data_IF_298462170947
#
_entry.id   IF_298462170947
#
_cell.length_a   1.000
_cell.length_b   1.000
_cell.length_c   1.000
_cell.angle_alpha   90.00
_cell.angle_beta   90.00
_cell.angle_gamma   90.00
#
_symmetry.space_group_name_H-M   'P 1'
#
loop_
_entity.id
_entity.type
_entity.pdbx_description
1 polymer ?
#
# COMPACT_ATOMS: atom_id res chain seq x y z
N UNK A 1 7.50 20.37 -16.79
CA UNK A 1 8.34 19.27 -16.01
C UNK A 1 7.48 18.42 -16.81
N UNK A 2 7.65 17.64 -16.92
CA UNK A 2 7.01 16.30 -18.16
C UNK A 2 7.47 15.19 -17.40
N UNK A 3 6.15 14.83 -16.47
CA UNK A 3 6.16 13.67 -15.85
C UNK A 3 6.57 11.95 -17.05
N UNK A 4 7.53 11.48 -17.03
CA UNK A 4 7.58 10.21 -18.16
C UNK A 4 6.38 9.01 -17.65
N UNK A 5 5.91 8.36 -18.65
CA UNK A 5 4.99 7.10 -19.07
C UNK A 5 5.73 6.23 -18.13
N UNK A 6 6.45 6.51 -17.41
CA UNK A 6 7.07 5.02 -16.77
C UNK A 6 6.09 4.69 -15.42
N UNK A 7 6.89 3.59 -15.05
CA UNK A 7 5.39 2.92 -13.50
C UNK A 7 5.53 4.42 -12.78
N UNK A 8 4.96 4.53 -11.76
CA UNK A 8 4.85 5.40 -10.30
C UNK A 8 5.80 4.85 -9.77
N UNK A 9 6.62 5.78 -8.54
CA UNK A 9 6.98 5.03 -7.73
C UNK A 9 6.34 4.37 -7.02
N UNK A 10 4.87 3.93 -6.49
CA UNK A 10 4.21 3.43 -5.49
C UNK A 10 4.20 1.85 -6.17
N UNK A 11 4.55 1.92 -7.66
CA UNK A 11 4.17 0.28 -8.21
C UNK A 11 5.44 -0.14 -8.34
N UNK A 12 6.24 0.63 -8.41
CA UNK A 12 7.70 -0.14 -8.01
C UNK A 12 8.10 -0.45 -6.79
N UNK A 13 7.52 0.27 -5.74
CA UNK A 13 8.23 -0.51 -4.58
C UNK A 13 7.25 -1.57 -3.84
N UNK A 14 5.99 -1.27 -4.35
CA UNK A 14 4.56 -2.11 -3.99
C UNK A 14 5.42 -3.85 -4.85
N UNK A 15 6.02 -4.16 -6.08
CA UNK A 15 6.41 -4.87 -6.51
C UNK A 15 7.57 -5.43 -6.04
N UNK A 16 8.54 -4.61 -5.39
CA UNK A 16 9.56 -4.96 -5.06
C UNK A 16 9.16 -5.56 -3.66
N UNK A 17 8.63 -4.78 -3.23
CA UNK A 17 7.83 -5.52 -1.12
C UNK A 17 7.00 -7.41 -1.85
N UNK A 18 6.72 -7.01 -2.70
CA UNK A 18 6.36 -8.51 -3.10
C UNK A 18 6.99 -9.14 -4.09
N UNK A 19 8.20 -9.06 -4.17
CA UNK A 19 9.08 -9.74 -4.35
C UNK A 19 9.90 -11.39 -3.86
N UNK A 20 9.68 -12.45 -4.82
CA UNK A 20 10.17 -13.53 -3.79
C UNK A 20 11.68 -13.60 -3.50
N UNK A 21 12.48 -12.90 -4.45
CA UNK A 21 13.59 -12.13 -4.33
C UNK A 21 13.86 -11.19 -3.23
N UNK A 22 15.04 -10.95 -2.25
CA UNK A 22 14.85 -10.11 -1.39
C UNK A 22 16.29 -8.85 -1.69
N UNK A 23 17.11 -9.22 -2.89
CA UNK A 23 17.58 -8.83 -3.39
C UNK A 23 17.11 -7.83 -4.23
N UNK A 24 15.94 -7.36 -4.80
CA UNK A 24 14.94 -6.74 -5.41
C UNK A 24 14.49 -5.37 -4.26
N UNK A 25 14.60 -5.59 -3.30
CA UNK A 25 14.28 -4.55 -1.94
C UNK A 25 15.51 -3.98 -1.85
N UNK A 26 16.96 -4.36 -2.09
CA UNK A 26 17.67 -3.69 -1.38
C UNK A 26 18.00 -2.10 -1.84
N UNK A 27 17.81 -2.07 -3.51
CA UNK A 27 17.36 -0.51 -3.48
C UNK A 27 16.89 0.79 -2.74
N UNK A 28 16.01 0.05 -2.69
CA UNK A 28 14.84 0.95 -1.82
C UNK A 28 14.92 0.39 -0.23
N UNK A 29 16.18 0.28 0.12
CA UNK A 29 16.63 0.50 2.16
C UNK A 29 16.46 1.70 2.47
N UNK A 30 16.99 2.60 1.36
CA UNK A 30 16.89 4.02 1.91
C UNK A 30 15.82 4.93 1.85
N UNK A 31 14.99 4.66 1.09
CA UNK A 31 13.42 5.41 1.19
C UNK A 31 12.65 4.68 2.17
N UNK A 32 13.11 2.81 1.74
CA UNK A 32 12.05 2.69 3.16
C UNK A 32 12.78 2.91 4.56
N UNK A 33 13.43 3.39 4.86
CA UNK A 33 14.14 3.86 6.38
C UNK A 33 13.55 5.63 6.34
N UNK A 34 13.48 5.91 5.04
CA UNK A 34 12.81 7.43 5.45
C UNK A 34 11.55 7.72 5.38
N UNK A 35 10.49 6.81 4.68
CA UNK A 35 9.48 6.33 4.71
C UNK A 35 8.78 6.45 6.22
N UNK A 36 9.23 5.26 6.70
CA UNK A 36 9.20 4.24 7.93
C UNK A 36 9.99 5.25 8.90
N UNK A 37 10.89 6.00 8.73
CA UNK A 37 10.72 7.10 9.75
C UNK A 37 10.06 8.58 9.60
N UNK A 38 9.42 8.62 9.03
CA UNK A 38 8.29 9.84 8.69
C UNK A 38 7.13 9.06 9.24
N UNK A 39 6.72 8.00 8.64
CA UNK A 39 5.45 7.48 9.62
C UNK A 39 5.80 7.55 11.18
N UNK A 40 6.48 7.10 11.27
CA UNK A 40 7.05 7.47 13.12
C UNK A 40 6.95 8.11 13.65
N UNK A 41 7.03 9.16 12.97
CA UNK A 41 6.48 10.59 13.60
C UNK A 41 5.13 11.07 13.60
N UNK A 42 3.98 10.67 12.15
CA UNK A 42 3.18 11.02 12.28
C UNK A 42 1.98 10.55 13.45
N UNK A 43 1.24 11.38 13.60
CA UNK A 43 0.05 11.04 14.73
C UNK A 43 -0.61 9.46 14.64
N UNK A 44 -0.47 8.90 15.65
CA UNK A 44 -1.22 7.66 15.27
C UNK A 44 -3.01 8.05 15.59
N UNK A 45 -3.57 7.61 14.34
CA UNK A 45 -5.18 7.61 14.31
C UNK A 45 -6.03 6.75 14.35
N UNK A 46 -7.01 6.68 14.99
CA UNK A 46 -7.43 5.37 14.92
C UNK A 46 -9.15 5.51 14.51
N UNK A 47 -9.53 4.78 13.65
CA UNK A 47 -10.88 5.38 12.73
C UNK A 47 -11.36 4.21 11.89
N UNK A 48 -12.42 3.82 11.44
CA UNK A 48 -12.73 3.62 10.20
C UNK A 48 -11.96 3.98 9.23
N UNK A 49 -11.59 3.08 8.14
CA UNK A 49 -10.58 3.43 7.29
C UNK A 49 -11.01 2.27 5.80
N UNK A 50 -11.07 2.50 4.50
CA UNK A 50 -11.60 2.02 3.43
C UNK A 50 -10.44 1.72 2.54
N UNK A 51 -10.03 0.82 1.75
CA UNK A 51 -9.61 0.25 1.05
C UNK A 51 -9.66 -0.28 -0.10
N UNK A 52 -9.95 0.26 -1.13
CA UNK A 52 -10.40 0.10 -2.85
C UNK A 52 -9.48 -0.51 -3.01
N UNK A 53 -10.12 -1.88 -3.83
CA UNK A 53 -9.79 -3.17 -4.84
C UNK A 53 -10.14 -3.29 -5.82
N UNK A 54 -9.40 -2.79 -6.88
CA UNK A 54 -10.06 -2.85 -8.12
C UNK A 54 -9.81 -4.26 -8.98
N UNK A 55 -10.83 -4.80 -9.61
CA UNK A 55 -10.64 -6.52 -10.48
C UNK A 55 -10.88 -7.47 -9.91
N UNK A 56 -11.24 -7.80 -8.33
CA UNK A 56 -10.98 -8.83 -7.52
C UNK A 56 -11.90 -8.73 -6.95
N UNK A 57 -12.41 -10.29 -6.43
CA UNK A 57 -13.61 -10.61 -5.19
C UNK A 57 -13.00 -11.04 -4.35
N UNK A 58 -13.26 -9.88 -3.40
CA UNK A 58 -12.44 -10.77 -1.89
C UNK A 58 -13.19 -11.28 -0.58
N UNK A 59 -14.47 -11.22 -1.32
CA UNK A 59 -15.20 -11.61 0.22
C UNK A 59 -15.55 -12.75 0.62
N UNK A 60 -14.94 -14.03 -0.63
CA UNK A 60 -14.73 -14.73 -0.54
C UNK A 60 -13.42 -15.63 0.95
N UNK A 61 -12.43 -14.67 0.76
CA UNK A 61 -11.23 -14.87 1.38
C UNK A 61 -11.19 -14.11 2.53
N UNK A 62 -11.74 -12.93 2.65
CA UNK A 62 -12.38 -12.32 4.15
C UNK A 62 -13.48 -12.59 4.81
N UNK A 63 -13.99 -13.42 5.72
CA UNK A 63 -14.69 -13.76 6.05
C UNK A 63 -14.49 -13.37 7.70
N UNK A 64 -15.77 -12.92 7.95
CA UNK A 64 -16.20 -12.40 9.63
C UNK A 64 -15.26 -13.10 10.59
N UNK A 65 -14.68 -12.63 11.30
CA UNK A 65 -14.16 -12.58 12.93
C UNK A 65 -12.77 -13.47 12.21
N UNK A 66 -11.98 -13.56 11.05
CA UNK A 66 -10.72 -14.03 10.68
C UNK A 66 -9.93 -13.08 11.05
N UNK A 67 -8.79 -13.29 11.63
CA UNK A 67 -7.46 -12.14 11.38
C UNK A 67 -6.84 -12.45 10.58
N UNK A 68 -6.21 -11.65 9.63
CA UNK A 68 -5.23 -11.78 8.47
C UNK A 68 -4.46 -10.77 8.45
N UNK A 69 -2.96 -11.19 7.79
CA UNK A 69 -1.98 -9.92 7.89
C UNK A 69 -1.69 -9.52 6.00
N UNK A 70 -1.81 -8.02 6.06
CA UNK A 70 -1.97 -7.25 5.22
C UNK A 70 -0.65 -7.47 4.64
N UNK A 71 0.36 -8.22 3.66
CA UNK A 71 1.84 -7.98 3.26
C UNK A 71 1.97 -6.66 2.20
N UNK A 72 1.54 -6.49 1.69
CA UNK A 72 1.49 -5.13 0.85
C UNK A 72 1.30 -3.67 1.44
N UNK A 73 1.94 -2.53 1.24
CA UNK A 73 1.44 -1.52 1.35
C UNK A 73 0.34 -0.75 0.75
N UNK A 74 -0.44 -0.35 1.46
CA UNK A 74 -2.00 -0.40 0.82
C UNK A 74 -2.20 0.79 1.27
N UNK A 75 -2.98 2.00 0.40
CA UNK A 75 -3.11 3.13 0.60
C UNK A 75 -4.44 2.86 1.36
N UNK A 76 -5.04 3.85 2.08
CA UNK A 76 -6.60 4.00 2.77
C UNK A 76 -6.98 5.26 2.53
N UNK A 77 -8.06 5.08 2.40
CA UNK A 77 -8.60 6.60 2.71
C UNK A 77 -9.94 6.80 3.94
N UNK A 78 -9.81 7.87 4.62
CA UNK A 78 -11.42 7.84 5.28
C UNK A 78 -12.42 8.49 4.40
N UNK A 79 -12.70 8.80 3.34
CA UNK A 79 -14.03 8.70 2.35
C UNK A 79 -13.78 8.10 1.45
N UNK A 80 -15.35 7.33 1.61
CA UNK A 80 -15.74 6.27 0.59
C UNK A 80 -15.65 6.86 -0.44
N UNK A 81 -15.68 8.54 -0.53
CA UNK A 81 -15.89 9.18 -2.29
C UNK A 81 -14.61 8.65 -2.81
N UNK A 82 -13.86 9.32 -2.27
CA UNK A 82 -12.12 8.73 -3.08
C UNK A 82 -11.96 7.60 -3.30
N UNK A 83 -12.44 6.15 -2.83
CA UNK A 83 -12.87 5.35 -3.44
C UNK A 83 -13.92 4.96 -4.49
N UNK A 84 -14.59 5.73 -4.52
CA UNK A 84 -16.01 5.54 -5.49
C UNK A 84 -15.46 6.29 -7.27
N UNK A 85 -14.69 7.29 -6.94
CA UNK A 85 -14.14 8.23 -8.42
C UNK A 85 -12.85 7.07 -8.69
N UNK A 86 -13.38 7.43 -10.43
CA UNK A 86 -12.42 6.50 -11.07
C UNK A 86 -11.49 7.04 -11.76
#
# INVERSE_FOLDING_TARGET
MQFSDGPSLYLLINKSLGAENPEELKPWFSYLKLFLTALHKLLSRSGKVWLGVRGVDLRSKYNNGIKFYWWGESLRTVDIEVLESD
#
